data_IF_304620855211
#
_entry.id   IF_304620855211
#
_cell.length_a   1.000
_cell.length_b   1.000
_cell.length_c   1.000
_cell.angle_alpha   90.00
_cell.angle_beta   90.00
_cell.angle_gamma   90.00
#
_symmetry.space_group_name_H-M   'P 1'
#
loop_
_entity.id
_entity.type
_entity.pdbx_description
1 polymer ?
#
# COMPACT_ATOMS: atom_id res chain seq x y z
N UNK A 1 -13.93 6.10 -12.47
CA UNK A 1 -13.16 4.38 -11.86
C UNK A 1 -13.13 4.51 -10.57
N UNK A 2 -13.68 3.74 -9.71
CA UNK A 2 -13.76 3.22 -8.30
C UNK A 2 -12.65 2.35 -7.66
N UNK A 3 -11.64 3.26 -7.00
CA UNK A 3 -10.16 2.29 -6.46
C UNK A 3 -10.10 2.13 -5.05
N UNK A 4 -10.33 0.95 -4.67
CA UNK A 4 -10.07 0.82 -3.03
C UNK A 4 -8.78 0.32 -3.02
N UNK A 5 -8.47 0.61 -1.80
CA UNK A 5 -6.90 0.36 -1.49
C UNK A 5 -7.24 -0.64 0.21
N UNK A 6 -6.74 -1.58 0.64
CA UNK A 6 -6.52 -2.64 1.55
C UNK A 6 -5.36 -3.27 2.40
N UNK A 7 -5.08 -3.25 2.93
CA UNK A 7 -4.26 -4.01 3.47
C UNK A 7 -5.38 -5.00 4.64
N UNK A 8 -4.73 -6.55 4.13
CA UNK A 8 -5.70 -7.44 4.74
C UNK A 8 -5.20 -8.06 6.03
N UNK A 9 -3.83 -7.90 5.68
CA UNK A 9 -2.84 -8.74 6.91
C UNK A 9 -3.40 -10.15 7.14
N UNK A 10 -3.24 -10.90 5.71
CA UNK A 10 -3.29 -12.00 5.82
C UNK A 10 -4.63 -12.20 4.66
N UNK A 11 -4.70 -12.34 3.38
CA UNK A 11 -6.08 -12.83 2.38
C UNK A 11 -6.51 -13.60 3.00
N UNK A 12 -6.39 -14.43 3.19
CA UNK A 12 -6.84 -16.13 3.81
C UNK A 12 -7.72 -15.93 4.69
N UNK A 13 -7.20 -15.26 5.98
CA UNK A 13 -8.03 -14.81 6.99
C UNK A 13 -8.95 -14.15 6.91
N UNK A 14 -8.98 -13.03 5.81
CA UNK A 14 -9.91 -12.16 5.53
C UNK A 14 -10.75 -12.82 4.61
N UNK A 15 -10.43 -13.39 3.93
CA UNK A 15 -11.63 -14.33 3.06
C UNK A 15 -13.08 -15.22 4.17
N UNK A 16 -12.39 -15.56 5.34
CA UNK A 16 -12.99 -16.46 6.20
C UNK A 16 -13.77 -15.07 6.97
N UNK A 17 -14.11 -13.92 7.11
CA UNK A 17 -14.46 -12.43 7.96
C UNK A 17 -14.89 -11.70 6.67
N UNK A 18 -15.55 -12.29 5.49
CA UNK A 18 -16.45 -11.67 4.36
C UNK A 18 -16.15 -10.61 3.56
N UNK A 19 -14.71 -10.61 3.33
CA UNK A 19 -13.45 -9.90 2.22
C UNK A 19 -14.72 -9.76 1.03
N UNK A 20 -15.39 -11.25 0.27
CA UNK A 20 -16.17 -11.76 -0.72
C UNK A 20 -17.28 -10.73 -0.66
N UNK A 21 -17.53 -10.47 0.77
CA UNK A 21 -19.37 -9.53 0.84
C UNK A 21 -18.94 -8.03 0.71
N UNK A 22 -17.59 -7.79 1.19
CA UNK A 22 -17.56 -6.28 0.89
C UNK A 22 -16.82 -6.07 -0.71
N UNK A 23 -16.01 -7.34 -1.25
CA UNK A 23 -15.81 -6.61 -2.68
C UNK A 23 -17.21 -6.26 -3.29
N UNK A 24 -18.50 -7.51 -2.84
CA UNK A 24 -19.81 -7.03 -3.67
C UNK A 24 -20.33 -5.63 -3.09
N UNK A 25 -20.39 -5.69 -1.82
CA UNK A 25 -20.61 -4.16 -1.46
C UNK A 25 -19.62 -2.95 -2.46
N UNK A 26 -18.67 -3.03 -2.05
CA UNK A 26 -17.90 -1.78 -2.89
C UNK A 26 -18.06 -1.59 -4.30
N UNK A 27 -18.36 -2.80 -5.14
CA UNK A 27 -18.40 -2.72 -6.22
C UNK A 27 -17.38 -2.04 -6.78
N UNK A 28 -15.94 -1.88 -6.71
CA UNK A 28 -15.10 -1.49 -7.27
C UNK A 28 -14.45 -1.70 -8.40
N UNK A 29 -13.91 -0.98 -9.17
CA UNK A 29 -13.24 -1.25 -10.64
C UNK A 29 -11.70 -1.97 -10.42
N UNK A 30 -11.16 -0.94 -9.46
CA UNK A 30 -10.07 -1.76 -9.10
C UNK A 30 -9.90 -1.74 -7.68
N UNK A 31 -9.59 -3.13 -7.29
CA UNK A 31 -9.18 -3.53 -5.21
C UNK A 31 -7.79 -3.95 -5.60
N UNK A 32 -6.53 -2.46 -5.09
CA UNK A 32 -5.65 -2.99 -4.38
C UNK A 32 -5.11 -3.61 -2.73
N UNK A 33 -4.76 -4.37 -2.62
CA UNK A 33 -4.07 -5.37 -1.71
C UNK A 33 -3.18 -5.19 -1.17
N UNK A 34 -2.92 -5.28 0.25
CA UNK A 34 -1.26 -5.03 0.91
C UNK A 34 -1.33 -6.46 2.03
N UNK A 35 -0.36 -7.19 2.19
CA UNK A 35 0.11 -8.01 2.88
C UNK A 35 -0.88 -9.15 2.90
N UNK A 36 -0.83 -9.52 1.49
CA UNK A 36 -1.96 -11.01 1.06
C UNK A 36 -1.13 -11.86 1.92
N UNK A 37 -0.10 -12.06 2.25
CA UNK A 37 0.64 -13.42 2.68
C UNK A 37 0.21 -14.59 2.34
N UNK A 38 -0.42 -14.92 0.64
CA UNK A 38 -0.22 -15.79 0.54
C UNK A 38 0.38 -15.69 -1.09
N UNK A 39 0.45 -17.38 -1.77
CA UNK A 39 0.55 -17.30 -3.24
C UNK A 39 -0.58 -17.13 -4.08
N UNK A 40 -0.73 -16.88 -5.77
CA UNK A 40 -1.84 -17.40 -5.89
C UNK A 40 -2.88 -18.50 -5.88
N UNK A 41 -1.69 -19.59 -6.08
CA UNK A 41 -2.19 -20.89 -6.14
C UNK A 41 -3.18 -21.53 -5.27
N UNK A 42 -2.82 -20.64 -3.84
CA UNK A 42 -3.73 -20.56 -2.38
C UNK A 42 -4.78 -20.08 -2.38
N UNK A 43 -5.34 -19.47 -3.62
CA UNK A 43 -6.13 -18.11 -3.60
C UNK A 43 -7.35 -19.20 -4.33
N UNK A 44 -8.38 -20.09 -3.04
CA UNK A 44 -9.72 -20.71 -3.63
C UNK A 44 -10.56 -19.85 -3.55
N UNK A 45 -10.99 -18.90 -4.15
CA UNK A 45 -12.06 -18.21 -4.12
C UNK A 45 -12.36 -17.85 -5.72
N UNK A 46 -13.41 -17.51 -5.63
CA UNK A 46 -13.97 -16.73 -7.24
C UNK A 46 -14.28 -15.22 -6.60
N UNK A 47 -13.94 -14.67 -7.90
CA UNK A 47 -14.17 -13.05 -7.84
C UNK A 47 -14.68 -12.74 -9.40
N UNK A 48 -16.03 -12.97 -9.60
CA UNK A 48 -16.19 -13.09 -11.62
C UNK A 48 -16.24 -11.29 -11.67
N UNK A 49 -15.34 -11.07 -12.91
CA UNK A 49 -15.38 -10.46 -13.55
C UNK A 49 -14.17 -9.10 -12.95
N UNK A 50 -13.36 -10.02 -12.39
CA UNK A 50 -11.94 -9.38 -11.88
C UNK A 50 -10.56 -10.18 -12.78
N UNK A 51 -9.99 -9.62 -13.30
CA UNK A 51 -8.19 -9.91 -13.29
C UNK A 51 -7.32 -9.61 -12.30
N UNK A 52 -6.80 -10.75 -11.80
CA UNK A 52 -5.86 -10.73 -10.71
C UNK A 52 -4.69 -10.72 -10.85
N UNK A 53 -3.78 -9.62 -10.57
CA UNK A 53 -2.46 -9.52 -10.86
C UNK A 53 -1.52 -10.02 -8.97
N UNK A 54 -0.47 -10.61 -9.23
CA UNK A 54 0.16 -10.77 -7.77
C UNK A 54 1.62 -10.41 -7.65
N UNK A 55 1.69 -9.66 -6.98
CA UNK A 55 3.37 -9.98 -6.59
C UNK A 55 3.78 -10.41 -4.75
N UNK A 56 4.06 -11.88 -4.90
CA UNK A 56 4.39 -12.43 -3.54
C UNK A 56 5.78 -12.31 -2.88
N UNK A 57 5.80 -12.86 -2.05
CA UNK A 57 7.25 -12.39 -1.48
C UNK A 57 7.88 -14.27 -1.16
N UNK A 58 9.01 -13.90 -1.72
CA UNK A 58 9.56 -15.72 -1.71
C UNK A 58 9.17 -16.39 -0.52
N UNK A 59 9.59 -15.12 0.82
CA UNK A 59 9.27 -16.06 1.93
C UNK A 59 7.82 -16.47 2.38
N UNK A 60 7.35 -17.67 2.04
CA UNK A 60 5.95 -17.89 2.56
C UNK A 60 5.31 -16.89 3.55
N UNK A 61 4.18 -16.78 3.61
CA UNK A 61 3.17 -16.22 4.66
C UNK A 61 3.59 -14.89 5.20
N UNK A 62 4.48 -13.97 4.27
CA UNK A 62 4.75 -12.47 4.60
C UNK A 62 4.77 -11.53 3.43
N UNK A 63 4.17 -10.53 3.87
CA UNK A 63 4.44 -9.51 2.69
C UNK A 63 3.25 -9.61 2.13
N UNK A 64 3.23 -9.36 0.19
CA UNK A 64 2.35 -9.57 -0.96
C UNK A 64 1.71 -8.70 -1.03
N UNK A 65 1.81 -8.08 -2.42
CA UNK A 65 0.49 -7.69 -3.19
C UNK A 65 -0.42 -8.13 -4.13
N UNK A 66 -1.64 -7.30 -4.34
CA UNK A 66 -2.17 -7.50 -5.56
C UNK A 66 -3.26 -6.59 -5.56
N UNK A 67 -3.48 -6.80 -7.09
CA UNK A 67 -3.90 -5.90 -7.67
C UNK A 67 -5.33 -6.78 -9.19
N UNK A 68 -6.77 -6.56 -8.20
CA UNK A 68 -7.83 -7.20 -8.73
C UNK A 68 -8.46 -6.04 -9.39
N UNK A 69 -8.79 -6.27 -11.17
CA UNK A 69 -9.30 -4.96 -11.78
C UNK A 69 -10.22 -5.84 -12.48
N UNK A 70 -11.57 -4.97 -13.21
CA UNK A 70 -12.25 -5.49 -14.15
C UNK A 70 -11.83 -4.75 -15.07
N UNK A 71 -10.97 -3.74 -15.47
CA UNK A 71 -10.58 -3.73 -16.72
C UNK A 71 -8.98 -3.96 -17.07
N UNK A 72 -8.89 -4.69 -17.68
CA UNK A 72 -7.42 -5.32 -18.09
C UNK A 72 -6.16 -4.13 -18.25
N UNK A 73 -5.25 -4.38 -17.34
CA UNK A 73 -4.07 -2.99 -18.10
C UNK A 73 -3.60 -3.14 -19.15
N UNK A 74 -2.75 -1.74 -20.01
CA UNK A 74 -2.24 -2.02 -20.64
C UNK A 74 -0.73 -3.07 -20.69
N UNK A 75 -0.36 -2.55 -19.31
CA UNK A 75 0.69 -3.40 -18.56
C UNK A 75 0.69 -3.96 -17.37
N UNK A 76 1.62 -4.38 -16.56
CA UNK A 76 1.50 -4.71 -15.57
C UNK A 76 3.41 -5.31 -15.01
N UNK A 77 3.48 -4.23 -14.09
CA UNK A 77 4.55 -4.58 -14.20
C UNK A 77 5.14 -4.50 -12.43
N UNK A 78 6.42 -5.32 -12.27
CA UNK A 78 6.13 -6.03 -10.69
C UNK A 78 7.78 -5.41 -9.87
N UNK A 79 7.59 -4.62 -8.83
CA UNK A 79 8.90 -4.11 -8.11
C UNK A 79 8.85 -2.89 -8.53
N UNK A 80 10.20 -2.52 -8.78
CA UNK A 80 11.10 -0.80 -9.61
C UNK A 80 12.28 -1.59 -10.26
N UNK A 81 12.67 -2.49 -10.21
CA UNK A 81 14.01 -2.56 -11.20
C UNK A 81 15.16 -2.83 -10.69
N UNK A 82 14.85 -2.81 -9.24
CA UNK A 82 16.53 -2.60 -8.30
C UNK A 82 16.38 -4.21 -7.46
N UNK A 83 17.28 -5.14 -7.76
CA UNK A 83 17.51 -6.15 -7.31
C UNK A 83 17.35 -6.62 -5.19
N UNK A 84 17.82 -5.23 -5.16
CA UNK A 84 17.46 -4.88 -3.22
C UNK A 84 16.21 -5.16 -2.98
N UNK A 85 15.17 -5.12 -3.86
CA UNK A 85 13.87 -4.75 -3.39
C UNK A 85 12.32 -5.98 -4.15
N UNK A 86 13.52 -6.98 -4.60
CA UNK A 86 12.51 -7.59 -5.14
C UNK A 86 11.97 -9.04 -4.82
N UNK A 87 13.01 -9.53 -3.15
CA UNK A 87 12.11 -10.83 -3.29
C UNK A 87 10.85 -10.61 -1.81
N UNK A 88 10.09 -9.19 -1.89
CA UNK A 88 9.08 -9.15 -0.85
C UNK A 88 8.02 -8.81 -1.15
N UNK A 89 8.04 -8.42 -2.83
CA UNK A 89 6.56 -8.91 -3.19
C UNK A 89 5.40 -7.35 -2.62
N UNK A 90 6.48 -6.31 -2.87
CA UNK A 90 6.11 -5.36 -1.83
C UNK A 90 5.13 -4.32 -3.41
N UNK A 91 5.27 -4.19 -4.25
CA UNK A 91 5.20 -3.25 -5.76
C UNK A 91 4.01 -4.12 -6.60
N UNK A 92 3.34 -3.67 -6.96
CA UNK A 92 2.54 -4.16 -8.19
C UNK A 92 2.01 -2.35 -9.21
N UNK A 93 2.65 -2.15 -10.36
CA UNK A 93 2.52 -1.09 -11.25
C UNK A 93 1.60 -1.17 -12.27
N UNK A 94 0.07 -1.37 -12.41
CA UNK A 94 -0.47 -1.09 -13.38
C UNK A 94 -0.60 -0.12 -14.30
N UNK A 95 -0.78 -0.22 -15.62
CA UNK A 95 -0.78 0.32 -16.60
C UNK A 95 -1.97 0.54 -17.03
N UNK A 96 -2.75 1.79 -17.35
CA UNK A 96 -4.45 2.28 -17.75
C UNK A 96 -4.03 3.63 -18.92
N UNK A 97 -4.99 3.36 -20.27
CA UNK A 97 -4.74 4.25 -20.67
C UNK A 97 -3.95 5.92 -20.22
N UNK A 98 -4.59 6.08 -19.02
CA UNK A 98 -5.01 7.83 -18.75
C UNK A 98 -3.87 7.54 -17.36
N UNK A 99 -3.49 6.66 -16.92
CA UNK A 99 -2.37 6.88 -15.80
C UNK A 99 -2.26 5.13 -15.75
N UNK A 100 -0.84 5.64 -14.78
CA UNK A 100 -0.62 4.24 -13.68
C UNK A 100 -1.14 4.35 -12.45
N UNK A 101 -1.26 2.95 -12.00
CA UNK A 101 -1.86 2.46 -11.08
C UNK A 101 -0.40 1.80 -10.05
N UNK A 102 -0.17 2.71 -8.94
CA UNK A 102 0.72 2.12 -8.43
C UNK A 102 0.11 1.56 -6.74
N UNK A 103 -0.08 0.03 -6.70
CA UNK A 103 -0.20 -0.71 -5.73
C UNK A 103 1.19 -1.41 -4.71
N UNK A 104 0.72 -0.39 -3.38
CA UNK A 104 1.83 -0.51 -2.74
C UNK A 104 2.20 -0.94 -1.18
N UNK A 105 2.99 -1.85 -0.69
CA UNK A 105 3.22 -1.90 0.86
C UNK A 105 4.54 -1.74 1.36
N UNK A 106 4.61 -0.60 1.75
CA UNK A 106 6.20 0.17 2.32
C UNK A 106 6.70 -0.64 3.17
N UNK A 107 7.90 -1.41 2.99
CA UNK A 107 8.46 -1.72 4.24
C UNK A 107 8.46 -1.04 5.80
N UNK A 108 7.74 -1.56 6.74
CA UNK A 108 8.11 -1.22 8.20
C UNK A 108 9.18 -1.22 8.58
N UNK A 109 9.84 -0.33 9.21
CA UNK A 109 10.70 0.13 9.78
C UNK A 109 11.37 -1.21 11.23
N UNK A 110 10.46 -2.08 11.70
CA UNK A 110 9.98 -2.49 12.77
C UNK A 110 10.68 -1.84 13.74
N UNK A 111 10.62 -3.24 14.77
CA UNK A 111 10.88 -2.86 16.59
C UNK A 111 12.06 -2.21 16.24
N UNK A 112 12.80 -1.34 17.67
CA UNK A 112 14.00 -0.69 17.51
C UNK A 112 14.19 0.10 16.26
N UNK A 113 13.65 0.09 15.33
CA UNK A 113 13.76 0.58 14.31
C UNK A 113 15.37 0.17 13.52
N UNK A 114 14.75 -1.02 13.01
CA UNK A 114 16.06 -1.75 12.72
C UNK A 114 16.23 -2.36 11.46
N UNK A 115 14.96 -1.76 10.41
CA UNK A 115 15.16 -1.64 8.99
C UNK A 115 15.19 -0.72 8.45
N UNK A 116 15.09 0.67 9.53
CA UNK A 116 15.16 2.11 9.18
C UNK A 116 15.78 2.60 7.95
N UNK A 117 17.46 2.35 7.92
CA UNK A 117 18.23 2.42 6.86
C UNK A 117 17.62 1.98 5.67
N UNK A 118 17.23 0.65 5.55
CA UNK A 118 16.48 -0.07 4.19
C UNK A 118 15.55 0.43 3.91
N UNK A 119 15.13 0.87 4.75
CA UNK A 119 13.74 1.84 4.67
C UNK A 119 13.77 3.53 3.97
N UNK A 120 14.28 3.74 4.30
CA UNK A 120 15.16 5.38 4.03
C UNK A 120 15.73 4.89 2.36
N UNK A 121 16.50 4.23 1.65
CA UNK A 121 16.96 3.52 0.11
C UNK A 121 16.21 3.11 0.06
N UNK A 122 14.81 2.69 0.44
CA UNK A 122 13.74 2.40 -0.72
C UNK A 122 12.89 3.28 -0.50
N UNK A 123 12.47 4.00 0.16
CA UNK A 123 11.61 5.64 -0.23
C UNK A 123 12.50 6.52 -1.65
N UNK A 124 13.62 6.94 -1.09
CA UNK A 124 14.20 7.05 -1.61
C UNK A 124 14.22 6.78 -3.54
N UNK A 125 14.27 5.36 -3.92
CA UNK A 125 14.23 4.75 -5.12
C UNK A 125 12.59 4.41 -5.34
N UNK A 126 11.61 4.41 -4.47
CA UNK A 126 10.33 4.55 -4.83
C UNK A 126 10.29 5.80 -5.64
N UNK A 127 10.77 7.08 -4.72
CA UNK A 127 10.23 8.01 -5.61
C UNK A 127 10.48 8.44 -6.49
N UNK A 128 12.20 7.95 -7.13
CA UNK A 128 12.29 8.08 -8.49
C UNK A 128 11.74 7.06 -9.70
N UNK A 129 11.65 6.15 -8.57
CA UNK A 129 10.70 5.19 -9.71
C UNK A 129 9.52 6.38 -9.81
N UNK A 130 8.64 6.27 -9.00
CA UNK A 130 7.15 7.28 -9.51
C UNK A 130 7.09 8.55 -9.79
N UNK A 131 8.08 9.17 -9.56
CA UNK A 131 8.74 10.05 -10.75
C UNK A 131 8.99 9.89 -12.14
N UNK A 132 9.47 9.03 -12.56
CA UNK A 132 9.99 8.56 -13.88
C UNK A 132 8.64 8.17 -14.48
N UNK A 133 7.53 7.23 -14.00
CA UNK A 133 6.39 7.28 -14.89
C UNK A 133 5.26 8.18 -14.48
N UNK A 134 5.51 9.22 -13.66
CA UNK A 134 5.01 10.28 -13.86
C UNK A 134 4.92 11.42 -14.86
N UNK A 135 6.57 11.04 -15.71
CA UNK A 135 6.76 12.04 -17.09
C UNK A 135 6.37 11.91 -18.45
N UNK A 136 5.26 10.32 -17.96
CA UNK A 136 4.79 9.57 -19.31
C UNK A 136 2.95 9.88 -18.68
N UNK A 137 2.43 9.80 -17.65
CA UNK A 137 1.38 9.87 -17.39
C UNK A 137 1.05 9.98 -15.71
N UNK A 138 0.07 10.71 -15.42
CA UNK A 138 -0.61 10.95 -13.98
C UNK A 138 -0.40 9.24 -13.21
N UNK A 139 0.38 9.48 -11.81
CA UNK A 139 0.27 8.45 -11.06
C UNK A 139 -0.57 8.53 -10.08
N UNK A 140 -1.33 7.47 -9.74
CA UNK A 140 -2.00 6.80 -8.74
C UNK A 140 -1.69 5.98 -7.53
N UNK A 141 -1.10 6.64 -6.74
CA UNK A 141 -0.29 6.06 -5.70
C UNK A 141 -0.79 5.89 -4.64
N UNK A 142 -0.98 3.91 -4.38
CA UNK A 142 -1.74 3.62 -3.05
C UNK A 142 -1.13 2.79 -2.29
N UNK A 143 -1.75 2.38 -1.34
CA UNK A 143 -1.58 1.16 -0.33
C UNK A 143 -1.37 1.50 0.87
N UNK A 144 -0.28 0.48 1.45
CA UNK A 144 0.18 0.88 2.86
C UNK A 144 1.57 1.46 3.33
N UNK A 145 1.35 2.92 3.04
CA UNK A 145 2.85 3.48 3.46
C UNK A 145 3.77 3.60 4.40
N UNK A 146 3.34 2.73 5.30
CA UNK A 146 3.76 2.79 6.66
C UNK A 146 4.84 3.75 7.51
N UNK A 147 3.61 5.21 7.07
CA UNK A 147 3.85 6.45 7.37
C UNK A 147 2.66 7.05 7.99
N UNK A 148 2.76 7.69 9.11
CA UNK A 148 2.01 9.03 9.36
C UNK A 148 2.81 10.35 9.35
N UNK A 149 2.03 10.52 8.40
CA UNK A 149 2.75 12.03 7.68
C UNK A 149 3.22 13.23 8.85
N UNK A 150 1.92 13.87 9.02
CA UNK A 150 1.62 14.99 10.12
C UNK A 150 1.00 14.44 11.70
N UNK A 151 1.15 15.14 12.60
CA UNK A 151 0.70 14.73 14.06
C UNK A 151 -0.39 14.41 13.94
N UNK A 152 -1.78 14.78 13.12
CA UNK A 152 -2.81 15.05 12.92
C UNK A 152 -3.14 13.46 12.68
N UNK A 153 -2.33 13.03 11.69
CA UNK A 153 -2.44 11.82 10.93
C UNK A 153 -2.45 10.36 12.00
N UNK A 154 -1.96 11.09 13.66
CA UNK A 154 -1.46 9.56 14.69
C UNK A 154 -2.05 10.23 15.75
N UNK A 155 -2.80 9.38 16.59
CA UNK A 155 -2.88 9.10 18.34
C UNK A 155 -1.75 9.14 19.07
N UNK A 156 -1.64 10.22 20.02
CA UNK A 156 -0.26 10.43 20.89
C UNK A 156 0.92 10.53 19.93
N UNK A 157 0.95 11.25 19.25
CA UNK A 157 1.97 12.03 18.12
C UNK A 157 3.59 11.67 19.06
N UNK A 158 3.20 12.52 20.33
CA UNK A 158 4.37 12.89 20.83
C UNK A 158 5.18 11.96 21.68
N UNK A 159 4.46 10.90 22.08
CA UNK A 159 5.14 9.63 22.44
C UNK A 159 5.25 8.56 21.42
N UNK A 160 5.05 8.69 19.98
CA UNK A 160 5.11 7.98 19.02
C UNK A 160 6.55 8.44 18.58
N UNK A 161 6.93 10.06 18.30
CA UNK A 161 8.12 10.49 17.63
C UNK A 161 9.12 9.42 17.19
N UNK A 162 9.68 7.87 18.03
CA UNK A 162 10.52 7.42 18.31
C UNK A 162 9.54 5.69 17.56
N UNK A 163 8.76 5.67 17.31
CA UNK A 163 8.28 4.58 16.80
C UNK A 163 8.31 4.62 15.49
N UNK A 164 8.08 3.28 14.60
CA UNK A 164 8.65 3.06 13.48
C UNK A 164 7.08 3.39 12.64
N UNK A 165 6.92 3.85 11.75
CA UNK A 165 6.21 4.62 11.00
C UNK A 165 5.72 6.14 11.54
N UNK A 166 6.77 6.45 12.24
CA UNK A 166 6.19 8.04 12.64
C UNK A 166 7.73 8.38 12.77
N UNK A 167 8.94 8.02 12.80
CA UNK A 167 10.12 9.05 12.91
C UNK A 167 10.18 10.53 11.94
N UNK A 168 10.76 11.20 12.82
CA UNK A 168 11.38 12.35 11.54
C UNK A 168 12.05 12.24 10.06
N UNK A 169 12.72 11.12 10.15
CA UNK A 169 13.18 10.07 8.62
C UNK A 169 11.97 9.53 7.98
N UNK A 170 11.22 8.66 8.30
CA UNK A 170 9.78 8.21 7.80
C UNK A 170 8.88 9.39 7.29
N UNK A 171 8.58 10.66 8.65
CA UNK A 171 8.09 11.73 7.64
C UNK A 171 8.52 12.51 6.77
N UNK A 172 9.91 12.96 6.63
CA UNK A 172 10.99 13.35 6.10
C UNK A 172 10.55 13.11 4.69
N UNK A 173 10.72 11.76 4.19
CA UNK A 173 10.21 10.96 2.87
C UNK A 173 9.07 11.26 2.83
N UNK A 174 7.96 11.31 3.36
CA UNK A 174 6.89 11.79 2.57
C UNK A 174 6.59 12.96 2.44
N UNK A 175 7.47 13.76 2.80
CA UNK A 175 7.20 15.28 2.98
C UNK A 175 8.14 15.42 1.04
N UNK A 176 9.20 14.74 1.53
CA UNK A 176 10.23 14.54 -0.03
C UNK A 176 8.92 14.02 -1.24
N UNK A 177 8.47 13.30 -0.91
CA UNK A 177 7.57 12.75 -2.24
C UNK A 177 6.23 13.86 -2.19
N UNK A 178 5.73 14.15 -1.58
CA UNK A 178 4.99 15.58 -1.69
C UNK A 178 5.69 16.75 -2.52
N UNK A 179 6.61 17.02 -1.83
CA UNK A 179 7.35 17.80 -2.69
C UNK A 179 8.23 17.94 -4.03
N UNK A 180 8.25 16.92 -4.47
CA UNK A 180 8.31 16.19 -6.09
C UNK A 180 7.25 16.22 -6.83
N UNK A 181 5.94 16.88 -6.45
CA UNK A 181 4.97 17.12 -7.10
C UNK A 181 3.52 16.52 -6.73
N UNK A 182 3.39 15.57 -5.95
CA UNK A 182 2.24 14.75 -5.96
C UNK A 182 1.70 15.04 -4.75
N UNK A 183 0.77 14.60 -4.27
CA UNK A 183 -0.89 15.13 -3.50
C UNK A 183 -1.27 14.29 -2.65
N UNK A 184 -1.20 14.21 -1.67
CA UNK A 184 -2.39 13.42 -0.47
C UNK A 184 -3.38 14.13 -0.88
N UNK A 185 -4.21 13.31 -1.30
CA UNK A 185 -5.50 13.46 -1.83
C UNK A 185 -6.31 13.89 -0.58
N UNK A 186 -6.33 13.16 0.72
CA UNK A 186 -7.26 12.88 1.77
C UNK A 186 -6.71 14.35 2.13
N UNK A 187 -5.44 15.02 2.43
CA UNK A 187 -5.08 16.07 2.81
C UNK A 187 -5.68 17.42 2.35
N UNK A 188 -5.46 16.97 1.29
CA UNK A 188 -6.03 18.06 0.30
C UNK A 188 -7.91 18.47 -0.02
N UNK A 189 -8.38 17.78 0.53
CA UNK A 189 -9.60 17.79 0.60
C UNK A 189 -10.53 17.68 2.15
N UNK A 190 -9.24 17.32 3.07
CA UNK A 190 -9.49 17.23 4.53
C UNK A 190 -8.59 17.94 5.27
N UNK A 191 -8.24 18.65 4.98
CA UNK A 191 -7.25 19.20 5.99
C UNK A 191 -6.93 18.99 7.37
N UNK A 192 -7.80 19.49 8.11
CA UNK A 192 -7.88 19.26 9.78
C UNK A 192 -9.06 18.29 9.85
N UNK A 193 -9.50 17.12 9.29
CA UNK A 193 -9.87 16.05 9.87
C UNK A 193 -9.27 15.22 10.29
N UNK A 194 -9.34 14.77 11.73
CA UNK A 194 -8.29 14.34 12.49
C UNK A 194 -9.54 12.68 12.06
N UNK A 195 -8.75 11.80 11.48
CA UNK A 195 -9.30 10.39 10.99
C UNK A 195 -8.09 9.38 10.59
N UNK A 196 -8.07 8.02 11.51
CA UNK A 196 -7.22 6.84 10.84
C UNK A 196 -7.77 6.27 10.11
N UNK A 197 -6.63 5.54 9.41
CA UNK A 197 -6.93 4.43 7.59
C UNK A 197 -6.33 3.59 9.03
N UNK A 198 -5.38 3.76 10.09
CA UNK A 198 -4.99 2.14 10.55
C UNK A 198 -5.21 2.59 12.17
N UNK A 199 -5.87 1.42 12.77
CA UNK A 199 -5.84 1.37 14.25
C UNK A 199 -5.95 -0.02 14.68
N UNK A 200 -4.40 0.04 16.09
CA UNK A 200 -4.24 -1.25 16.79
C UNK A 200 -5.11 -1.19 17.88
N UNK A 201 -6.54 -1.71 17.62
CA UNK A 201 -7.19 -1.53 19.25
C UNK A 201 -7.65 -3.19 20.02
N UNK A 202 -6.43 -4.08 20.13
CA UNK A 202 -6.70 -4.86 21.25
C UNK A 202 -7.92 -5.02 22.38
N UNK A 203 -8.67 -3.63 22.38
CA UNK A 203 -9.66 -3.46 22.92
C UNK A 203 -11.50 -3.58 22.15
N UNK A 204 -11.18 -4.06 20.83
CA UNK A 204 -12.30 -3.86 20.10
C UNK A 204 -12.75 -5.00 19.31
N UNK A 205 -11.73 -6.19 19.76
CA UNK A 205 -11.54 -7.68 19.47
C UNK A 205 -12.72 -8.12 20.86
N UNK A 206 -13.07 -7.42 21.30
CA UNK A 206 -14.41 -8.07 22.38
C UNK A 206 -15.75 -7.25 22.29
N UNK A 207 -15.94 -7.04 21.29
CA UNK A 207 -17.71 -6.10 21.24
C UNK A 207 -18.66 -7.44 20.06
#
# INVERSE_FOLDING_TARGET
MKLVSWNVNGLRACLGKGFLDFCAFADADVICLQETKMRPEQAEFDLPGYERYWNSADKAGYSGTAVFTRQTPLSVTYDFGKEVHRHEGRVITAEYPEFYLVCCYTPNSKDQLSRLDYRMEWEDDLRDYLMELDQTKPVVYCGDLNVAHQEIDIKNAKTNRMSAGFTDQERAKMTELLAAGFTDSFRAVHPDEVKYSWSVSYTHLRA
#
